data_IF_353485060660
#
_entry.id   IF_353485060660
#
_cell.length_a   1.000
_cell.length_b   1.000
_cell.length_c   1.000
_cell.angle_alpha   90.00
_cell.angle_beta   90.00
_cell.angle_gamma   90.00
#
_symmetry.space_group_name_H-M   'P 1'
#
loop_
_entity.id
_entity.type
_entity.pdbx_description
1 polymer ?
#
# COMPACT_ATOMS: atom_id res chain seq x y z
N UNK A 1 -0.46 -2.75 25.31
CA UNK A 1 0.45 -3.50 25.95
C UNK A 1 1.32 -3.06 26.01
N UNK A 2 2.28 -3.36 24.55
CA UNK A 2 3.97 -3.03 24.60
C UNK A 2 4.14 -1.46 24.06
N UNK A 3 3.41 -0.24 23.86
CA UNK A 3 3.80 0.94 23.62
C UNK A 3 2.61 1.87 23.83
N UNK A 4 2.32 1.48 24.93
CA UNK A 4 1.29 2.49 25.91
C UNK A 4 0.01 3.62 25.35
N UNK A 5 -0.08 3.17 23.64
CA UNK A 5 -1.09 4.33 22.41
C UNK A 5 -0.22 5.84 22.95
N UNK A 6 1.44 5.58 22.98
CA UNK A 6 2.16 6.28 23.05
C UNK A 6 2.13 7.18 21.15
N UNK A 7 2.28 6.19 20.61
CA UNK A 7 2.51 6.25 18.97
C UNK A 7 1.14 6.19 18.34
N UNK A 8 1.34 7.05 17.41
CA UNK A 8 -0.06 7.11 17.00
C UNK A 8 0.28 6.24 15.30
N UNK A 9 -0.07 5.23 15.40
CA UNK A 9 0.43 4.06 14.31
C UNK A 9 -1.42 3.72 13.61
N UNK A 10 -1.20 3.74 12.19
CA UNK A 10 -2.46 2.94 11.43
C UNK A 10 -1.66 1.83 10.89
N UNK A 11 -2.00 0.45 11.49
CA UNK A 11 -2.15 -0.77 10.77
C UNK A 11 -2.82 -1.03 9.18
N UNK A 12 -2.70 -0.79 8.43
CA UNK A 12 -2.88 -0.84 6.88
C UNK A 12 -1.58 -2.12 6.22
N UNK A 13 -2.93 -3.34 5.61
CA UNK A 13 -1.69 -3.91 4.49
C UNK A 13 -1.05 -3.46 4.05
N UNK A 14 0.27 -4.12 4.17
CA UNK A 14 1.64 -3.84 3.51
C UNK A 14 1.99 -4.18 2.20
N UNK A 15 1.95 -2.93 1.22
CA UNK A 15 2.47 -3.57 0.10
C UNK A 15 3.31 -3.73 -0.27
N UNK A 16 4.46 -4.17 1.00
CA UNK A 16 5.77 -4.89 0.71
C UNK A 16 5.87 -6.35 0.22
N UNK A 17 4.33 -6.48 0.41
CA UNK A 17 4.09 -8.05 0.61
C UNK A 17 3.11 -8.65 -0.77
N UNK A 18 3.22 -7.02 -1.79
CA UNK A 18 2.54 -7.68 -3.09
C UNK A 18 3.55 -8.80 -3.84
N UNK A 19 4.16 -8.43 -4.36
CA UNK A 19 5.38 -8.98 -4.96
C UNK A 19 5.72 -10.46 -4.37
N UNK A 20 6.15 -10.51 -3.28
CA UNK A 20 6.11 -11.74 -2.35
C UNK A 20 5.58 -12.89 -2.65
N UNK A 21 3.65 -12.20 -2.24
CA UNK A 21 2.75 -12.77 -2.22
C UNK A 21 2.09 -13.41 -3.83
N UNK A 22 2.34 -12.37 -4.99
CA UNK A 22 2.13 -13.31 -6.32
C UNK A 22 3.37 -14.09 -6.73
N UNK A 23 4.58 -13.98 -6.77
CA UNK A 23 4.88 -14.80 -6.99
C UNK A 23 5.12 -16.44 -6.40
N UNK A 24 4.69 -15.95 -5.08
CA UNK A 24 4.61 -17.40 -3.86
C UNK A 24 2.90 -18.09 -4.41
N UNK A 25 1.74 -17.25 -4.90
CA UNK A 25 0.65 -18.51 -5.10
C UNK A 25 0.92 -18.74 -6.54
N UNK A 26 1.67 -17.92 -7.45
CA UNK A 26 2.28 -18.90 -8.78
C UNK A 26 2.76 -19.79 -8.14
N UNK A 27 3.54 -20.16 -7.53
CA UNK A 27 5.00 -20.94 -7.20
C UNK A 27 4.36 -22.26 -6.99
N UNK A 28 3.80 -22.09 -5.17
CA UNK A 28 3.79 -22.78 -4.43
C UNK A 28 1.96 -22.87 -3.75
N UNK A 29 1.32 -22.45 -4.50
CA UNK A 29 -0.14 -22.30 -4.41
C UNK A 29 -0.49 -21.32 -2.90
N UNK A 30 -1.97 -20.96 -2.67
CA UNK A 30 -2.48 -19.82 -1.55
C UNK A 30 -2.51 -20.30 -0.55
N UNK A 31 -2.40 -22.34 -0.29
CA UNK A 31 -2.08 -22.32 1.11
C UNK A 31 -1.09 -22.60 1.31
N UNK A 32 0.29 -22.68 0.92
CA UNK A 32 1.49 -22.33 1.09
C UNK A 32 1.78 -21.12 1.24
N UNK A 33 1.57 -20.35 0.77
CA UNK A 33 2.24 -19.14 1.08
C UNK A 33 0.96 -17.90 1.92
N UNK A 34 -0.19 -18.82 2.26
CA UNK A 34 -0.65 -17.81 3.43
C UNK A 34 0.07 -18.68 4.53
N UNK A 35 0.50 -20.01 4.69
CA UNK A 35 1.09 -20.55 5.64
C UNK A 35 2.84 -19.79 6.23
N UNK A 36 3.37 -19.60 4.77
CA UNK A 36 4.44 -18.47 4.74
C UNK A 36 4.10 -16.90 5.73
N UNK A 37 3.17 -16.39 5.31
CA UNK A 37 2.55 -15.03 5.81
C UNK A 37 2.30 -15.38 7.40
N UNK A 38 1.46 -16.31 7.82
CA UNK A 38 1.70 -16.56 9.08
C UNK A 38 3.19 -16.75 9.90
N UNK A 39 4.05 -17.82 9.46
CA UNK A 39 5.26 -17.30 9.83
C UNK A 39 5.86 -16.18 9.50
N UNK A 40 5.82 -15.03 9.20
CA UNK A 40 6.21 -14.29 8.78
C UNK A 40 5.85 -13.14 10.33
N UNK A 41 4.46 -13.27 10.20
CA UNK A 41 4.28 -12.52 11.65
C UNK A 41 4.75 -13.10 12.64
N UNK A 42 4.93 -14.28 12.83
CA UNK A 42 5.82 -14.95 14.12
C UNK A 42 6.94 -14.30 14.13
N UNK A 43 8.23 -14.13 12.91
CA UNK A 43 9.22 -13.25 12.76
C UNK A 43 9.28 -12.12 13.37
N UNK A 44 8.15 -11.36 13.35
CA UNK A 44 7.74 -10.12 13.52
C UNK A 44 7.65 -10.00 15.32
N UNK A 45 6.73 -11.07 15.32
CA UNK A 45 6.94 -11.01 17.07
C UNK A 45 8.12 -11.26 17.93
N UNK A 46 8.79 -12.26 17.15
CA UNK A 46 10.40 -12.39 17.70
C UNK A 46 11.24 -11.01 17.66
N UNK A 47 11.14 -10.75 16.24
CA UNK A 47 12.18 -9.17 16.58
C UNK A 47 11.34 -7.90 17.03
N UNK A 48 10.09 -8.14 17.98
CA UNK A 48 9.53 -7.05 18.56
C UNK A 48 9.96 -7.59 19.66
N UNK A 49 9.97 -8.62 20.42
CA UNK A 49 10.29 -9.07 21.84
C UNK A 49 12.51 -8.89 21.80
N UNK A 50 13.00 -8.84 20.93
CA UNK A 50 14.27 -8.75 20.70
C UNK A 50 14.51 -7.36 20.90
N UNK A 51 13.21 -5.80 20.46
CA UNK A 51 13.79 -4.75 20.02
C UNK A 51 13.39 -4.27 21.71
N UNK A 52 12.14 -4.88 22.51
CA UNK A 52 11.83 -4.94 23.62
C UNK A 52 13.16 -4.86 24.56
N UNK A 53 14.07 -5.77 24.64
CA UNK A 53 15.25 -6.18 25.67
C UNK A 53 16.12 -5.75 25.31
N UNK A 54 16.75 -5.56 23.89
CA UNK A 54 17.92 -4.56 23.64
C UNK A 54 17.79 -3.15 23.19
N UNK A 55 16.37 -2.35 23.12
CA UNK A 55 16.02 -1.38 22.80
C UNK A 55 16.39 -1.32 21.24
N UNK A 56 15.58 0.33 20.75
CA UNK A 56 15.49 0.27 18.93
C UNK A 56 17.16 0.34 18.26
N UNK A 57 17.77 0.94 19.06
CA UNK A 57 19.21 0.87 18.68
C UNK A 57 19.78 -0.34 18.10
N UNK A 58 19.27 -1.33 18.56
CA UNK A 58 19.92 -2.78 18.16
C UNK A 58 19.16 -3.04 16.46
N UNK A 59 17.99 -2.41 16.51
CA UNK A 59 17.27 -2.28 14.80
C UNK A 59 17.90 -1.53 14.16
N UNK A 60 18.26 -0.53 14.79
CA UNK A 60 18.98 0.72 13.32
C UNK A 60 20.28 0.77 12.90
N UNK A 61 21.01 -0.29 14.21
CA UNK A 61 22.72 -0.89 13.77
C UNK A 61 22.59 -2.06 13.03
N UNK A 62 21.37 -3.12 12.74
CA UNK A 62 21.51 -3.62 11.40
C UNK A 62 20.39 -3.19 9.97
N UNK A 63 19.42 -1.94 10.22
CA UNK A 63 18.61 -1.22 9.46
C UNK A 63 19.03 -0.06 9.46
N UNK A 64 20.57 0.42 9.18
CA UNK A 64 20.74 1.85 9.11
C UNK A 64 19.70 2.65 8.32
N UNK A 65 19.32 4.13 8.62
CA UNK A 65 18.50 4.63 7.62
C UNK A 65 18.77 4.93 5.71
N UNK A 66 20.59 4.65 5.53
CA UNK A 66 21.11 4.45 4.12
C UNK A 66 20.27 3.10 3.80
N UNK A 67 20.05 2.03 4.22
CA UNK A 67 19.63 0.99 3.74
C UNK A 67 17.79 0.92 3.35
N UNK A 68 16.93 1.69 4.55
CA UNK A 68 15.86 1.57 4.97
C UNK A 68 15.36 2.55 3.61
N UNK A 69 15.63 3.41 3.37
CA UNK A 69 15.04 4.93 2.72
C UNK A 69 15.36 3.91 1.13
N UNK A 70 16.31 3.53 0.42
CA UNK A 70 16.67 2.91 -0.72
C UNK A 70 15.38 1.37 -0.72
N UNK A 71 14.81 0.55 0.63
CA UNK A 71 14.41 -0.43 0.44
C UNK A 71 13.16 -0.08 0.43
N UNK A 72 12.02 0.88 1.11
CA UNK A 72 11.40 2.18 0.49
C UNK A 72 10.88 2.13 -1.04
N UNK A 73 11.95 2.74 -1.11
CA UNK A 73 11.69 3.32 -2.64
C UNK A 73 11.65 2.20 -3.67
N UNK A 74 12.26 1.29 -3.60
CA UNK A 74 12.38 -0.07 -4.38
C UNK A 74 11.03 -0.56 -4.65
N UNK A 75 10.65 -0.83 -3.05
CA UNK A 75 9.67 -1.61 -2.91
C UNK A 75 8.07 -0.29 -3.59
N UNK A 76 8.11 0.64 -3.62
CA UNK A 76 7.24 1.52 -4.52
C UNK A 76 7.42 1.48 -5.96
N UNK A 77 8.27 1.45 -6.22
CA UNK A 77 9.01 1.17 -7.76
C UNK A 77 8.56 0.44 -8.27
N UNK A 78 8.40 -0.76 -7.27
CA UNK A 78 8.16 -2.33 -8.33
C UNK A 78 6.76 -2.46 -7.95
N UNK A 79 6.06 -1.69 -7.42
CA UNK A 79 4.56 -1.86 -7.84
C UNK A 79 3.96 -1.05 -8.30
N UNK A 80 4.81 0.63 -8.99
CA UNK A 80 4.47 1.42 -9.83
C UNK A 80 3.89 0.38 -11.19
N UNK A 81 4.10 -0.65 -11.91
CA UNK A 81 4.01 -1.21 -13.04
C UNK A 81 2.30 -2.07 -12.39
N UNK A 82 2.42 -2.22 -11.38
CA UNK A 82 0.86 -3.14 -11.28
C UNK A 82 -0.58 -2.09 -11.59
N UNK A 83 0.05 -1.04 -10.51
CA UNK A 83 -0.44 0.51 -10.76
C UNK A 83 -0.99 0.56 -11.95
N UNK A 84 -0.34 1.11 -12.67
CA UNK A 84 -0.41 1.46 -14.10
C UNK A 84 -1.31 0.11 -14.84
N UNK A 85 -1.13 -1.00 -14.72
CA UNK A 85 -1.70 -1.99 -15.29
C UNK A 85 -3.40 -2.20 -14.69
N UNK A 86 -3.40 -1.96 -13.66
CA UNK A 86 -5.24 -1.41 -13.31
C UNK A 86 -5.43 -0.48 -13.51
N UNK A 87 -4.74 0.74 -13.59
CA UNK A 87 -5.26 1.86 -13.79
C UNK A 87 -5.60 2.50 -15.43
N UNK A 88 -5.37 1.45 -16.60
CA UNK A 88 -5.45 0.85 -17.34
C UNK A 88 -6.55 0.15 -18.29
N UNK A 89 -7.14 -0.89 -17.14
CA UNK A 89 -7.92 -1.68 -17.21
C UNK A 89 -7.71 -2.97 -17.28
N UNK A 90 -6.65 -2.95 -17.25
CA UNK A 90 -5.40 -4.09 -17.92
C UNK A 90 -6.18 -5.53 -17.24
N UNK A 91 -6.66 -7.00 -18.03
CA UNK A 91 -7.44 -7.86 -17.37
C UNK A 91 -8.90 -7.56 -16.14
N UNK A 92 -9.27 -6.54 -17.20
CA UNK A 92 -10.69 -6.05 -16.77
C UNK A 92 -11.79 -5.92 -18.06
N UNK A 93 -13.26 -6.21 -17.92
CA UNK A 93 -14.26 -6.12 -18.88
C UNK A 93 -14.12 -4.74 -19.46
N UNK A 94 -13.58 -3.66 -18.77
CA UNK A 94 -13.36 -1.98 -19.16
C UNK A 94 -12.87 -1.68 -20.39
N UNK A 95 -13.42 -0.69 -21.40
CA UNK A 95 -13.01 -0.49 -21.99
C UNK A 95 -11.67 0.71 -21.52
N UNK A 96 -10.64 0.15 -22.65
CA UNK A 96 -9.10 1.09 -22.16
C UNK A 96 -9.67 2.45 -21.68
N UNK A 97 -10.20 3.46 -22.90
CA UNK A 97 -10.57 4.87 -23.04
C UNK A 97 -11.38 5.23 -21.60
N UNK A 98 -12.51 4.57 -20.70
CA UNK A 98 -13.31 4.81 -19.75
C UNK A 98 -12.22 4.44 -18.44
N UNK A 99 -11.53 3.11 -18.81
CA UNK A 99 -10.26 3.17 -17.29
C UNK A 99 -9.34 4.43 -17.25
N UNK A 100 -8.87 4.83 -18.14
CA UNK A 100 -8.08 5.74 -18.33
C UNK A 100 -8.75 6.97 -18.03
N UNK A 101 -9.97 7.39 -18.32
CA UNK A 101 -10.59 8.33 -17.77
C UNK A 101 -10.93 8.23 -16.68
N UNK A 102 -11.77 7.53 -16.33
CA UNK A 102 -11.66 7.37 -14.76
C UNK A 102 -10.47 7.74 -13.49
N UNK A 103 -9.28 6.92 -14.18
CA UNK A 103 -7.95 7.21 -13.30
C UNK A 103 -7.66 8.35 -13.47
N UNK A 104 -7.83 8.86 -14.60
CA UNK A 104 -7.11 10.25 -14.82
C UNK A 104 -7.78 11.46 -13.65
N UNK A 105 -8.86 10.91 -13.62
CA UNK A 105 -10.17 12.09 -12.90
C UNK A 105 -9.57 11.67 -11.60
N UNK A 106 -9.64 10.64 -11.10
CA UNK A 106 -9.10 10.19 -9.79
C UNK A 106 -8.27 10.67 -8.82
N UNK A 107 -6.81 10.58 -10.00
CA UNK A 107 -5.80 11.34 -9.84
C UNK A 107 -5.38 12.78 -9.89
N UNK A 108 -6.21 13.30 -10.75
CA UNK A 108 -6.05 14.59 -10.82
C UNK A 108 -6.97 15.56 -9.69
N UNK A 109 -8.40 14.24 -9.44
CA UNK A 109 -8.99 15.23 -8.05
C UNK A 109 -8.09 14.68 -6.83
N UNK A 110 -7.07 14.05 -6.56
CA UNK A 110 -6.67 13.53 -5.35
C UNK A 110 -5.92 14.67 -5.35
N UNK A 111 -4.55 14.92 -6.41
CA UNK A 111 -3.91 16.06 -6.16
C UNK A 111 -4.41 17.49 -6.23
N UNK A 112 -5.44 17.55 -6.53
CA UNK A 112 -6.14 18.93 -6.66
C UNK A 112 -6.57 18.91 -5.45
N UNK A 113 -6.91 18.56 -4.12
CA UNK A 113 -7.56 18.41 -3.05
C UNK A 113 -5.94 18.20 -2.04
N UNK A 114 -5.34 17.56 -2.28
CA UNK A 114 -3.71 17.41 -1.61
C UNK A 114 -3.15 18.91 -2.07
N UNK A 115 -3.27 19.63 -2.86
CA UNK A 115 -2.51 20.82 -3.10
C UNK A 115 -3.04 22.30 -2.54
N UNK A 116 -4.56 22.35 -2.69
CA UNK A 116 -4.89 23.11 -2.72
C UNK A 116 -5.93 23.40 -1.54
N UNK A 117 -6.67 21.89 -1.05
CA UNK A 117 -7.21 21.92 0.36
C UNK A 117 -6.77 22.59 1.63
N UNK A 118 -7.43 23.28 2.39
CA UNK A 118 -6.99 23.51 3.53
C UNK A 118 -7.20 22.90 5.04
N UNK A 119 -6.76 23.24 5.92
CA UNK A 119 -7.20 22.15 7.08
C UNK A 119 -7.32 20.63 7.36
N UNK A 120 -8.55 20.06 7.73
CA UNK A 120 -8.64 18.92 7.70
C UNK A 120 -8.49 18.01 6.45
N UNK A 121 -9.00 18.58 5.73
CA UNK A 121 -9.50 18.32 4.48
C UNK A 121 -8.13 17.81 3.35
N UNK A 122 -7.01 18.64 3.78
CA UNK A 122 -5.65 17.97 3.49
C UNK A 122 -5.17 17.06 4.00
N UNK A 123 -5.85 16.57 5.17
CA UNK A 123 -5.01 14.70 5.75
C UNK A 123 -5.71 13.84 4.83
N UNK A 124 -6.72 13.75 4.27
CA UNK A 124 -7.50 12.25 3.77
C UNK A 124 -7.49 13.01 1.93
N UNK A 125 -6.69 12.99 0.94
CA UNK A 125 -6.83 13.38 0.02
C UNK A 125 -7.33 12.43 -0.94
N UNK A 126 -6.91 11.30 -0.60
CA UNK A 126 -7.56 10.05 -1.59
C UNK A 126 -8.42 9.61 -1.19
N UNK A 127 -9.18 9.96 -0.04
CA UNK A 127 -10.92 9.41 -0.13
C UNK A 127 -11.50 10.18 -1.02
N UNK A 128 -11.04 11.51 -1.12
CA UNK A 128 -11.80 12.88 -2.34
C UNK A 128 -11.85 12.17 -3.59
N UNK A 129 -10.56 11.77 -3.97
CA UNK A 129 -10.30 11.20 -5.58
C UNK A 129 -10.94 9.87 -5.80
N UNK A 130 -11.02 8.69 -4.76
CA UNK A 130 -11.95 7.86 -4.22
C UNK A 130 -13.23 7.97 -4.87
N UNK A 131 -13.67 8.86 -4.30
CA UNK A 131 -15.32 8.88 -4.09
C UNK A 131 -15.69 9.80 -5.65
N UNK A 132 -14.88 10.87 -6.08
CA UNK A 132 -15.33 11.29 -7.23
C UNK A 132 -14.89 10.56 -8.20
N UNK A 133 -14.12 9.80 -7.81
CA UNK A 133 -14.02 8.35 -9.35
C UNK A 133 -14.92 7.59 -8.93
N UNK A 134 -15.49 6.96 -8.12
CA UNK A 134 -16.79 6.02 -7.92
C UNK A 134 -17.93 6.28 -8.96
N UNK A 135 -18.02 8.55 -8.21
CA UNK A 135 -19.26 8.96 -9.13
C UNK A 135 -19.37 9.24 -10.49
N UNK A 136 -18.11 8.48 -10.80
CA UNK A 136 -17.77 9.10 -12.31
C UNK A 136 -18.08 7.51 -13.14
N UNK A 137 -17.64 6.50 -12.41
CA UNK A 137 -18.09 5.34 -12.54
C UNK A 137 -19.80 4.67 -12.57
N UNK A 138 -20.64 5.51 -12.03
CA UNK A 138 -21.74 5.06 -11.56
C UNK A 138 -22.27 6.29 -13.06
N UNK A 139 -22.07 7.01 -13.47
CA UNK A 139 -22.68 7.67 -14.85
C UNK A 139 -22.22 7.39 -15.62
N UNK A 140 -20.84 6.52 -16.10
CA UNK A 140 -20.27 5.85 -17.06
C UNK A 140 -21.04 4.33 -17.45
N UNK A 141 -22.03 4.14 -16.32
CA UNK A 141 -22.53 2.25 -16.38
C UNK A 141 -21.46 1.31 -15.91
N UNK A 142 -20.15 1.95 -15.22
CA UNK A 142 -19.07 0.59 -15.45
C UNK A 142 -19.40 -0.13 -13.78
N UNK A 143 -20.58 0.16 -13.25
CA UNK A 143 -20.59 -0.32 -11.92
C UNK A 143 -22.14 -0.50 -11.69
#
# INVERSE_FOLDING_TARGET
FCTGKQVPIFLASSFAFIAPIQYGVQTWGIATTMGGLASAGLVYLALSTLVKLRGAEALQRFFPPVVVGPVIIIIGMGLAPVAVDMSLGKNSAYTYNDAVLVSMVTLLTTLSVAVFAKGLMKLIPIMFGITAGYILCLFLGLI
#
